data_IF_890050308399
#
_entry.id   IF_890050308399
#
_cell.length_a   1.000
_cell.length_b   1.000
_cell.length_c   1.000
_cell.angle_alpha   90.00
_cell.angle_beta   90.00
_cell.angle_gamma   90.00
#
_symmetry.space_group_name_H-M   'P 1'
#
loop_
_entity.id
_entity.type
_entity.pdbx_description
1 polymer ?
#
# COMPACT_ATOMS: atom_id res chain seq x y z
N UNK A 1 -9.96 8.70 -38.96
CA UNK A 1 -10.28 7.32 -38.22
C UNK A 1 -10.83 7.46 -37.44
N UNK A 2 -12.38 7.12 -36.66
CA UNK A 2 -13.15 7.58 -35.71
C UNK A 2 -12.42 6.53 -34.51
N UNK A 3 -12.71 7.82 -33.57
CA UNK A 3 -11.95 6.73 -32.05
C UNK A 3 -13.10 5.50 -32.05
N UNK A 4 -12.18 4.84 -31.85
CA UNK A 4 -13.32 3.06 -31.28
C UNK A 4 -14.00 3.19 -30.12
N UNK A 5 -15.10 3.37 -29.77
CA UNK A 5 -15.65 2.97 -29.27
C UNK A 5 -16.07 1.95 -29.00
N UNK A 6 -15.25 1.41 -27.84
CA UNK A 6 -15.87 -0.08 -27.22
C UNK A 6 -17.04 -0.09 -25.92
N UNK A 7 -18.31 -0.25 -26.59
CA UNK A 7 -19.74 -0.33 -25.75
C UNK A 7 -19.41 -1.18 -24.61
N UNK A 8 -19.56 -1.38 -23.23
CA UNK A 8 -19.61 -1.76 -22.54
C UNK A 8 -20.99 -2.42 -22.44
N UNK A 9 -21.58 -3.90 -22.43
CA UNK A 9 -22.88 -4.36 -22.72
C UNK A 9 -23.10 -4.08 -21.63
N UNK A 10 -22.79 -3.74 -20.14
CA UNK A 10 -23.47 -3.71 -19.25
C UNK A 10 -24.36 -1.96 -18.54
N UNK A 11 -23.90 -1.38 -19.10
CA UNK A 11 -25.06 0.03 -19.09
C UNK A 11 -24.60 0.38 -17.87
N UNK A 12 -23.63 0.16 -17.60
CA UNK A 12 -23.14 0.91 -15.82
C UNK A 12 -22.32 2.26 -16.38
N UNK A 13 -22.64 3.24 -16.44
CA UNK A 13 -22.41 4.59 -16.05
C UNK A 13 -21.01 4.75 -15.66
N UNK A 14 -20.15 4.45 -16.89
CA UNK A 14 -18.85 4.94 -16.20
C UNK A 14 -17.89 4.83 -14.70
N UNK A 15 -18.42 4.11 -14.07
CA UNK A 15 -18.28 3.65 -12.68
C UNK A 15 -16.62 3.86 -12.09
N UNK A 16 -16.45 5.19 -11.72
CA UNK A 16 -14.89 5.37 -11.63
C UNK A 16 -14.09 4.16 -10.57
N UNK A 17 -13.45 3.59 -11.46
CA UNK A 17 -12.73 2.04 -10.97
C UNK A 17 -11.99 1.89 -10.18
N UNK A 18 -12.20 3.58 -9.65
CA UNK A 18 -11.02 3.72 -8.30
C UNK A 18 -11.53 4.14 -7.23
N UNK A 19 -12.97 4.13 -7.50
CA UNK A 19 -13.83 4.17 -6.21
C UNK A 19 -14.42 2.68 -5.89
N UNK A 20 -14.32 1.45 -6.55
CA UNK A 20 -14.65 -0.05 -5.75
C UNK A 20 -13.55 -0.39 -5.22
N UNK A 21 -12.07 -0.26 -5.90
CA UNK A 21 -10.83 -1.12 -5.12
C UNK A 21 -10.20 0.22 -4.59
N UNK A 22 -9.92 -0.22 -3.34
CA UNK A 22 -8.75 0.78 -2.47
C UNK A 22 -8.08 0.87 -3.18
N UNK A 23 -7.47 1.88 -3.28
CA UNK A 23 -6.04 2.15 -4.09
C UNK A 23 -5.33 1.51 -3.34
N UNK A 24 -4.47 0.34 -3.43
CA UNK A 24 -3.04 -0.01 -2.71
C UNK A 24 -2.37 1.10 -2.05
N UNK A 25 -2.31 1.03 -0.90
CA UNK A 25 -1.57 2.09 -0.36
C UNK A 25 -0.39 1.93 0.09
N UNK A 26 0.53 2.14 0.02
CA UNK A 26 2.28 1.79 0.53
C UNK A 26 2.70 3.12 1.48
N UNK A 27 3.69 2.55 1.75
CA UNK A 27 4.52 3.27 3.21
C UNK A 27 5.87 3.14 2.92
N UNK A 28 6.54 4.62 3.04
CA UNK A 28 7.90 3.90 3.10
C UNK A 28 8.60 3.79 4.64
N UNK A 29 9.57 3.01 5.11
CA UNK A 29 9.86 3.23 6.11
C UNK A 29 10.79 3.97 6.70
N UNK A 30 10.91 4.88 7.75
CA UNK A 30 11.86 6.35 7.68
C UNK A 30 12.83 5.83 9.15
N UNK A 31 12.56 4.69 10.05
CA UNK A 31 12.66 4.38 10.74
C UNK A 31 12.80 2.84 11.25
N UNK A 32 13.84 2.06 11.81
CA UNK A 32 14.04 0.92 11.93
C UNK A 32 13.27 0.79 13.43
N UNK A 33 12.16 -0.68 13.28
CA UNK A 33 11.69 -1.07 14.45
C UNK A 33 11.38 -2.50 14.30
N UNK A 34 12.03 -2.98 15.64
CA UNK A 34 11.94 -4.34 15.90
C UNK A 34 10.62 -4.85 16.67
N UNK A 35 9.76 -5.42 15.58
CA UNK A 35 8.96 -6.00 16.02
C UNK A 35 9.12 -7.43 16.92
N UNK A 36 9.68 -7.47 17.77
CA UNK A 36 10.19 -8.36 18.66
C UNK A 36 8.54 -9.66 18.77
N UNK A 37 7.40 -9.07 19.13
CA UNK A 37 6.67 -9.87 19.61
C UNK A 37 5.76 -10.20 18.38
N UNK A 38 4.86 -11.69 18.78
CA UNK A 38 3.66 -12.04 18.10
C UNK A 38 3.19 -11.19 17.80
N UNK A 39 2.68 -11.31 16.10
CA UNK A 39 1.86 -10.07 15.47
C UNK A 39 2.74 -8.96 15.83
N UNK A 40 3.59 -7.91 15.80
CA UNK A 40 4.54 -6.93 15.53
C UNK A 40 5.43 -7.54 14.22
N UNK A 41 5.09 -6.78 13.06
CA UNK A 41 6.11 -6.73 11.93
C UNK A 41 7.50 -6.02 12.30
N UNK A 42 8.40 -6.46 12.53
CA UNK A 42 9.71 -5.81 12.08
C UNK A 42 9.99 -4.85 10.68
N UNK A 43 10.24 -4.17 11.22
CA UNK A 43 10.23 -3.35 9.98
C UNK A 43 11.82 -2.12 9.69
N UNK A 44 12.41 -2.02 8.53
CA UNK A 44 14.02 -1.39 8.68
C UNK A 44 13.46 -0.01 7.86
N UNK A 45 14.54 0.87 8.37
CA UNK A 45 14.45 2.18 7.16
C UNK A 45 14.79 1.81 5.93
N UNK A 46 13.93 2.54 4.85
CA UNK A 46 13.79 1.95 3.13
C UNK A 46 13.06 0.84 2.68
N UNK A 47 12.47 0.38 3.87
CA UNK A 47 11.68 -0.95 3.59
C UNK A 47 9.98 0.06 3.04
N UNK A 48 9.64 -0.77 2.01
CA UNK A 48 8.39 -0.58 1.43
C UNK A 48 6.82 -1.42 2.05
N UNK A 49 6.37 -1.02 2.73
CA UNK A 49 5.24 -1.46 3.21
C UNK A 49 4.09 -1.42 2.37
N UNK A 50 3.41 -2.32 2.28
CA UNK A 50 1.77 -2.49 2.00
C UNK A 50 1.23 -1.72 2.97
N UNK A 51 0.56 -1.26 3.15
CA UNK A 51 -0.81 -0.64 4.22
C UNK A 51 -1.87 -1.65 4.02
N UNK A 52 -2.29 -2.89 4.51
CA UNK A 52 -3.36 -3.15 4.10
C UNK A 52 -4.67 -2.70 5.44
N UNK A 53 -4.53 -2.49 6.78
CA UNK A 53 -5.42 -1.88 7.56
C UNK A 53 -4.42 -0.76 8.32
N UNK A 54 -5.57 0.40 8.68
CA UNK A 54 -5.41 2.06 9.38
C UNK A 54 -5.98 1.89 10.55
N UNK A 55 -5.69 1.23 11.92
CA UNK A 55 -6.66 1.84 12.80
C UNK A 55 -5.91 3.02 13.20
N UNK A 56 -7.28 3.83 13.60
CA UNK A 56 -7.37 4.66 14.08
C UNK A 56 -6.82 5.56 15.89
N UNK A 57 -6.02 3.95 16.12
CA UNK A 57 -4.99 3.70 17.40
C UNK A 57 -3.68 4.26 17.20
N UNK A 58 -3.66 4.50 15.89
CA UNK A 58 -1.94 4.47 15.22
C UNK A 58 -1.29 3.51 15.07
N UNK A 59 -2.15 2.43 15.27
CA UNK A 59 -0.98 0.97 14.32
C UNK A 59 -1.57 0.48 13.38
N UNK A 60 -1.30 0.53 12.01
CA UNK A 60 -1.36 -0.26 11.14
C UNK A 60 -0.73 -1.28 10.83
N UNK A 61 -1.60 -2.45 9.97
CA UNK A 61 -1.65 -3.43 10.09
C UNK A 61 -1.18 -3.39 8.19
N UNK A 62 0.26 -4.24 7.66
CA UNK A 62 1.28 -3.96 6.66
C UNK A 62 2.03 -5.14 6.49
N UNK A 63 1.93 -5.53 5.09
CA UNK A 63 2.90 -6.12 4.25
C UNK A 63 3.96 -6.01 3.66
N UNK A 64 5.41 -6.50 4.28
CA UNK A 64 6.16 -5.94 3.96
C UNK A 64 6.64 -7.32 2.48
N UNK A 65 6.68 -6.40 1.23
CA UNK A 65 6.78 -7.32 0.26
C UNK A 65 8.30 -7.35 0.03
N UNK A 66 8.80 -8.73 0.17
CA UNK A 66 10.01 -9.24 0.08
C UNK A 66 11.07 -8.11 -0.81
N UNK A 67 11.55 -7.32 -0.33
CA UNK A 67 12.72 -6.39 -1.18
C UNK A 67 13.46 -7.11 -1.62
N UNK A 68 14.48 -6.65 -2.26
CA UNK A 68 15.62 -6.91 -3.29
C UNK A 68 16.91 -8.11 -2.01
N UNK A 69 16.31 -8.21 -1.31
CA UNK A 69 17.61 -8.47 -0.17
C UNK A 69 17.58 -9.63 0.72
N UNK A 70 16.36 -10.54 -0.06
CA UNK A 70 15.75 -11.39 0.71
C UNK A 70 15.59 -11.80 1.77
N UNK A 71 14.25 -10.74 1.97
CA UNK A 71 13.10 -10.64 3.28
C UNK A 71 12.66 -11.70 3.15
N UNK A 72 11.96 -12.28 3.80
CA UNK A 72 10.42 -12.94 3.88
C UNK A 72 9.42 -11.96 3.70
N UNK A 73 8.33 -12.13 2.89
CA UNK A 73 7.65 -11.80 3.59
C UNK A 73 6.62 -11.85 4.43
N UNK A 74 6.47 -10.47 5.54
CA UNK A 74 6.11 -10.96 6.64
C UNK A 74 5.01 -9.72 6.71
N UNK A 75 3.94 -10.13 7.69
CA UNK A 75 3.19 -9.30 7.80
C UNK A 75 2.40 -8.91 9.76
N UNK A 76 2.41 -7.88 9.72
CA UNK A 76 2.06 -7.77 11.49
C UNK A 76 1.48 -6.19 11.09
N UNK A 77 1.60 -5.94 12.44
CA UNK A 77 0.91 -4.72 13.08
C UNK A 77 2.35 -3.69 13.59
N UNK A 78 2.24 -2.46 12.86
CA UNK A 78 3.46 -1.65 13.18
C UNK A 78 3.11 0.21 13.85
N UNK A 79 3.76 0.95 14.25
CA UNK A 79 3.24 2.17 14.40
C UNK A 79 3.43 2.62 12.99
N UNK A 80 2.52 3.57 12.89
CA UNK A 80 2.38 4.68 11.64
C UNK A 80 3.01 5.56 11.85
N UNK A 81 3.36 5.89 12.79
CA UNK A 81 4.97 7.36 13.07
C UNK A 81 6.44 7.31 12.50
N UNK A 82 6.51 5.41 12.68
CA UNK A 82 8.04 4.88 11.54
C UNK A 82 8.10 4.82 10.10
N UNK A 83 6.19 5.05 9.48
CA UNK A 83 6.26 5.23 8.28
C UNK A 83 5.69 6.40 7.57
N UNK A 84 6.14 6.64 6.57
CA UNK A 84 5.49 7.67 5.66
C UNK A 84 4.64 7.18 4.56
N UNK A 85 3.81 7.28 4.80
CA UNK A 85 2.55 7.20 3.27
C UNK A 85 3.31 7.56 2.23
N UNK A 86 3.25 6.76 1.09
CA UNK A 86 3.79 7.02 -0.26
C UNK A 86 2.39 6.76 -1.35
N UNK A 87 1.57 8.11 -1.23
CA UNK A 87 0.25 7.54 -2.47
C UNK A 87 0.64 7.08 -3.90
N UNK A 88 -0.15 5.73 -4.16
CA UNK A 88 0.69 5.75 -5.48
C UNK A 88 0.32 6.30 -6.77
N UNK A 89 -0.52 7.83 -6.33
CA UNK A 89 -0.62 8.89 -7.26
C UNK A 89 0.66 9.78 -7.86
N UNK A 90 1.35 9.55 -6.42
CA UNK A 90 2.51 10.75 -6.58
C UNK A 90 3.57 9.77 -7.41
N UNK A 91 3.64 8.81 -7.35
CA UNK A 91 4.32 7.52 -8.25
C UNK A 91 3.88 7.53 -9.88
N UNK A 92 2.25 7.91 -10.07
CA UNK A 92 1.95 8.04 -11.48
C UNK A 92 2.15 9.69 -11.96
N UNK A 93 1.97 10.53 -11.12
CA UNK A 93 1.99 12.03 -11.62
C UNK A 93 3.11 12.49 -11.93
N UNK A 94 4.35 11.44 -12.73
CA UNK A 94 5.64 11.70 -12.71
C UNK A 94 6.10 11.23 -13.98
N UNK A 95 4.73 10.56 -14.92
CA UNK A 95 4.82 9.57 -15.70
C UNK A 95 4.05 10.31 -17.28
#
# INVERSE_FOLDING_TARGET
>A
MPRSIFTNPFGLNEIDVTQVYPKPLFARVLYDYDGSSEGRLSIKKGDIIQIVLQAQNGWWDGVIQGSEYGRPKARGWFPSNYVEICTSAEAISSL
#
